data_IF_995308120767
#
_entry.id   IF_995308120767
#
_cell.length_a   1.000
_cell.length_b   1.000
_cell.length_c   1.000
_cell.angle_alpha   90.00
_cell.angle_beta   90.00
_cell.angle_gamma   90.00
#
_symmetry.space_group_name_H-M   'P 1'
#
loop_
_entity.id
_entity.type
_entity.pdbx_description
1 polymer ?
#
# COMPACT_ATOMS: atom_id res chain seq x y z
N UNK A 1 -13.79 -12.95 22.53
CA UNK A 1 -14.23 -14.06 21.99
C UNK A 1 -14.60 -13.64 20.49
N UNK A 2 -14.99 -12.50 20.47
CA UNK A 2 -15.36 -12.46 18.68
C UNK A 2 -14.25 -11.61 18.00
N UNK A 3 -13.21 -11.72 18.33
CA UNK A 3 -11.94 -11.30 17.19
C UNK A 3 -11.02 -12.74 17.42
N UNK A 4 -11.21 -13.82 18.13
CA UNK A 4 -10.62 -14.83 18.20
C UNK A 4 -10.68 -15.54 16.44
N UNK A 5 -12.16 -15.95 16.00
CA UNK A 5 -12.20 -16.90 15.15
C UNK A 5 -11.77 -16.13 13.71
N UNK A 6 -11.76 -14.80 13.53
CA UNK A 6 -11.48 -13.93 12.19
C UNK A 6 -9.79 -13.93 12.15
N UNK A 7 -9.00 -13.84 13.13
CA UNK A 7 -7.83 -13.83 13.36
C UNK A 7 -7.06 -15.07 13.25
N UNK A 8 -7.54 -16.04 13.61
CA UNK A 8 -7.10 -17.51 13.08
C UNK A 8 -7.05 -17.68 11.39
N UNK A 9 -8.05 -17.17 11.01
CA UNK A 9 -8.42 -17.61 9.47
C UNK A 9 -7.37 -16.75 8.73
N UNK A 10 -7.06 -15.33 9.44
CA UNK A 10 -6.20 -14.61 9.05
C UNK A 10 -4.09 -14.93 8.97
N UNK A 11 -4.64 -15.38 10.17
CA UNK A 11 -3.19 -15.93 10.23
C UNK A 11 -3.12 -17.34 9.42
N UNK A 12 -3.83 -18.18 8.95
CA UNK A 12 -3.84 -19.20 8.00
C UNK A 12 -3.83 -18.88 6.95
N UNK A 13 -4.33 -17.75 6.40
CA UNK A 13 -4.39 -17.67 5.02
C UNK A 13 -3.18 -16.72 4.45
N UNK A 14 -2.37 -15.89 5.48
CA UNK A 14 -1.27 -15.35 5.86
C UNK A 14 0.08 -16.43 5.21
N UNK A 15 -0.27 -17.43 6.08
CA UNK A 15 0.71 -18.48 6.22
C UNK A 15 1.04 -19.15 4.87
N UNK A 16 -0.30 -19.05 4.38
CA UNK A 16 -0.79 -19.94 2.99
C UNK A 16 -0.63 -19.15 1.56
N UNK A 17 -0.64 -17.60 1.65
CA UNK A 17 -0.07 -16.74 1.07
C UNK A 17 1.86 -16.62 1.05
N UNK A 18 2.53 -16.34 2.34
CA UNK A 18 3.59 -16.61 2.33
C UNK A 18 4.38 -18.07 1.86
N UNK A 19 3.68 -18.94 1.68
CA UNK A 19 4.37 -20.15 1.13
C UNK A 19 4.37 -20.23 -0.50
N UNK A 20 4.07 -19.46 -1.31
CA UNK A 20 3.65 -18.91 -2.34
C UNK A 20 5.23 -18.44 -2.92
N UNK A 21 6.04 -19.18 -3.55
CA UNK A 21 7.83 -18.06 -3.68
C UNK A 21 7.41 -17.02 -4.19
N UNK A 22 6.50 -16.70 -5.14
CA UNK A 22 6.87 -15.24 -5.45
C UNK A 22 5.83 -14.32 -4.57
N UNK A 23 5.30 -14.80 -3.75
CA UNK A 23 4.92 -13.72 -2.90
C UNK A 23 5.82 -13.66 -1.89
N UNK A 24 6.26 -14.63 -1.39
CA UNK A 24 7.35 -14.21 -0.55
C UNK A 24 8.66 -13.42 -0.76
N UNK A 25 9.12 -13.84 -1.71
CA UNK A 25 10.27 -13.33 -2.50
C UNK A 25 9.92 -12.02 -2.96
N UNK A 26 8.40 -11.48 -3.36
CA UNK A 26 8.13 -10.40 -3.54
C UNK A 26 7.93 -9.32 -2.70
N UNK A 27 7.72 -9.90 -1.43
CA UNK A 27 7.62 -9.15 -0.06
C UNK A 27 8.63 -8.88 0.49
N UNK A 28 9.71 -10.12 0.46
CA UNK A 28 10.97 -9.80 0.86
C UNK A 28 11.81 -8.58 -0.09
N UNK A 29 11.81 -8.96 -0.89
CA UNK A 29 11.71 -7.75 -2.33
C UNK A 29 11.36 -6.03 -2.36
N UNK A 30 10.39 -6.04 -1.71
CA UNK A 30 9.48 -5.02 -1.70
C UNK A 30 10.21 -4.01 -0.05
N UNK A 31 10.32 -5.03 0.65
CA UNK A 31 10.63 -4.54 2.43
C UNK A 31 12.45 -3.98 2.37
N UNK A 32 12.98 -4.96 1.51
CA UNK A 32 14.26 -4.21 0.77
C UNK A 32 14.64 -3.45 0.20
N UNK A 33 14.16 -3.69 -0.89
CA UNK A 33 14.06 -2.86 -2.44
C UNK A 33 13.56 -1.11 -1.65
N UNK A 34 12.36 -0.85 -1.58
CA UNK A 34 11.39 0.49 -0.46
C UNK A 34 12.45 1.10 -0.25
N UNK A 35 12.80 0.66 1.34
CA UNK A 35 14.14 1.81 2.28
C UNK A 35 15.52 1.42 1.85
N UNK A 36 16.23 0.86 0.87
CA UNK A 36 17.08 1.15 0.33
C UNK A 36 17.38 1.99 -0.97
N UNK A 37 16.37 2.05 -1.97
CA UNK A 37 16.29 2.78 -2.91
C UNK A 37 15.80 4.01 -2.08
N UNK A 38 15.15 4.49 -1.09
CA UNK A 38 14.93 5.49 -0.43
C UNK A 38 16.21 6.60 -0.03
N UNK A 39 16.57 5.75 0.51
CA UNK A 39 17.81 5.85 0.99
C UNK A 39 19.17 6.39 0.07
N UNK A 40 18.79 5.65 -1.15
CA UNK A 40 20.06 6.20 -2.04
C UNK A 40 19.67 7.50 -2.61
N UNK A 41 18.42 7.28 -3.36
CA UNK A 41 17.83 8.39 -3.54
C UNK A 41 17.88 10.02 -3.05
N UNK A 42 18.00 9.70 -0.87
CA UNK A 42 18.02 11.13 -0.30
C UNK A 42 19.70 11.15 -0.01
N UNK A 43 20.34 10.04 -0.12
CA UNK A 43 21.79 10.07 0.18
C UNK A 43 21.97 11.03 -1.25
N UNK A 44 22.00 10.03 -2.30
CA UNK A 44 22.79 10.36 -3.89
C UNK A 44 22.18 11.58 -4.08
N UNK A 45 20.69 12.14 -4.23
CA UNK A 45 20.77 13.42 -4.33
C UNK A 45 21.05 14.50 -3.64
N UNK A 46 21.25 14.26 -2.13
CA UNK A 46 21.53 15.59 -1.39
C UNK A 46 23.16 15.58 -1.50
N UNK A 47 24.19 14.52 -2.38
CA UNK A 47 25.32 15.02 -2.93
C UNK A 47 25.47 15.16 -3.94
N UNK A 48 24.53 15.49 -4.97
CA UNK A 48 24.62 16.66 -5.71
C UNK A 48 24.50 17.40 -5.85
N UNK A 49 23.05 17.69 -4.72
CA UNK A 49 23.08 19.67 -4.59
C UNK A 49 22.08 19.58 -3.42
N UNK A 50 23.06 19.61 -2.46
CA UNK A 50 23.19 20.15 -1.23
C UNK A 50 22.51 21.77 -0.64
N UNK A 51 21.10 21.45 -1.38
CA UNK A 51 20.33 22.76 -1.02
C UNK A 51 19.29 22.81 -0.24
N UNK A 52 18.43 23.29 0.63
CA UNK A 52 16.90 23.11 0.63
C UNK A 52 15.97 23.19 -0.17
N UNK A 53 16.18 23.69 -1.73
CA UNK A 53 15.03 22.97 -1.65
C UNK A 53 15.18 21.57 -2.70
N UNK A 54 16.34 20.86 -2.41
CA UNK A 54 16.81 19.69 -2.62
C UNK A 54 15.88 18.49 -1.65
N UNK A 55 15.58 18.99 -0.34
CA UNK A 55 14.65 18.57 0.66
C UNK A 55 13.82 18.75 -0.16
N UNK A 56 12.68 19.46 -0.07
CA UNK A 56 11.52 19.66 -0.64
C UNK A 56 11.33 18.95 -2.01
N UNK A 57 11.95 18.86 -2.43
CA UNK A 57 11.46 17.90 -3.88
C UNK A 57 11.29 16.54 -4.02
N UNK A 58 12.49 15.98 -3.05
CA UNK A 58 12.72 14.76 -2.70
C UNK A 58 11.84 13.99 -2.04
N UNK A 59 11.20 15.31 -0.36
CA UNK A 59 10.40 14.54 -0.07
C UNK A 59 8.91 13.83 -0.24
N UNK A 60 8.24 14.19 -1.44
CA UNK A 60 7.43 13.91 -1.86
C UNK A 60 7.71 12.29 -2.50
N UNK A 61 8.60 12.41 -2.97
CA UNK A 61 9.19 11.06 -3.95
C UNK A 61 9.16 10.25 -2.56
N UNK A 62 10.11 10.02 -2.12
CA UNK A 62 10.51 9.36 -0.86
C UNK A 62 9.10 9.02 -0.32
N UNK A 63 7.95 9.51 0.39
CA UNK A 63 6.62 9.10 0.73
C UNK A 63 5.94 8.81 -0.20
N UNK A 64 5.72 9.22 -1.36
CA UNK A 64 5.22 8.29 -2.46
C UNK A 64 5.53 6.78 -2.59
N UNK A 65 7.03 6.59 -2.86
CA UNK A 65 7.52 5.16 -3.12
C UNK A 65 7.72 4.27 -1.63
N UNK A 66 7.61 4.72 -0.48
CA UNK A 66 7.67 4.35 0.65
C UNK A 66 5.91 3.77 0.64
N UNK A 67 4.38 4.73 0.50
CA UNK A 67 3.42 4.63 0.32
C UNK A 67 2.78 3.32 -0.76
N UNK A 68 3.63 3.65 -1.96
CA UNK A 68 3.46 2.28 -2.97
C UNK A 68 3.92 0.97 -2.52
N UNK A 69 5.10 1.19 -1.95
CA UNK A 69 5.62 -0.60 -0.93
C UNK A 69 4.73 -0.65 0.10
N UNK A 70 3.83 -0.28 0.81
CA UNK A 70 2.29 -0.77 1.61
C UNK A 70 1.24 -1.31 0.50
N UNK A 71 0.87 -0.60 0.00
CA UNK A 71 -0.51 -1.08 -1.37
C UNK A 71 -0.03 -2.31 -1.80
N UNK A 72 0.79 -2.17 -2.64
CA UNK A 72 1.32 -3.48 -3.42
C UNK A 72 1.24 -4.44 -2.81
N UNK A 73 1.56 -4.78 -1.24
CA UNK A 73 1.63 -6.00 -0.61
C UNK A 73 0.31 -6.22 -0.38
N UNK A 74 -0.44 -5.15 -0.16
CA UNK A 74 -1.76 -5.76 0.06
C UNK A 74 -2.53 -6.40 -1.07
N UNK A 75 -2.47 -6.12 -1.96
CA UNK A 75 -3.03 -6.42 -2.99
C UNK A 75 -2.56 -7.17 -3.29
N UNK A 76 -1.27 -7.58 -3.52
CA UNK A 76 -0.91 -8.78 -4.08
C UNK A 76 -1.18 -10.60 -3.02
N UNK A 77 -0.93 -9.91 -1.43
CA UNK A 77 -2.07 -11.09 -0.66
C UNK A 77 -3.63 -11.14 -0.60
N UNK A 78 -4.05 -9.77 -1.14
CA UNK A 78 -5.92 -10.56 -1.02
C UNK A 78 -5.88 -11.19 -2.34
N UNK A 79 -4.89 -10.90 -3.05
CA UNK A 79 -5.43 -11.30 -4.54
C UNK A 79 -5.18 -13.01 -4.78
N UNK A 80 -4.22 -13.11 -3.49
CA UNK A 80 -3.88 -14.81 -3.69
C UNK A 80 -4.74 -15.27 -3.04
N UNK A 81 -5.36 -14.87 -1.62
CA UNK A 81 -6.29 -15.43 -0.58
C UNK A 81 -7.74 -15.59 -1.67
N UNK A 82 -8.10 -14.55 -2.21
CA UNK A 82 -9.47 -14.70 -2.95
C UNK A 82 -9.23 -15.18 -4.19
N UNK A 83 -8.81 -15.15 -4.68
CA UNK A 83 -8.06 -15.49 -6.35
C UNK A 83 -7.49 -16.97 -6.41
N UNK A 84 -6.57 -16.92 -5.70
CA UNK A 84 -5.75 -18.18 -5.53
C UNK A 84 -6.79 -19.42 -5.17
N UNK A 85 -7.37 -19.51 -3.72
CA UNK A 85 -8.20 -20.40 -3.68
C UNK A 85 -9.37 -20.55 -4.42
N UNK A 86 -10.30 -19.69 -4.93
CA UNK A 86 -11.10 -19.93 -6.51
C UNK A 86 -10.12 -20.45 -7.32
N UNK A 87 -9.17 -20.62 -7.77
CA UNK A 87 -8.06 -20.98 -8.70
C UNK A 87 -7.90 -22.66 -8.55
N UNK A 88 -7.97 -23.31 -7.15
CA UNK A 88 -7.01 -24.30 -6.23
C UNK A 88 -9.00 -25.16 -6.24
N UNK A 89 -10.23 -24.19 -6.58
CA UNK A 89 -10.89 -25.01 -5.44
C UNK A 89 -11.20 -25.17 -4.04
N UNK A 90 -10.37 -24.44 -3.64
CA UNK A 90 -10.86 -24.57 -1.92
C UNK A 90 -11.54 -23.78 -1.08
N UNK A 91 -12.94 -22.69 -2.24
CA UNK A 91 -13.30 -21.79 -1.55
C UNK A 91 -14.71 -22.56 -1.30
N UNK A 92 -15.50 -23.98 -1.77
CA UNK A 92 -16.22 -24.45 -1.40
C UNK A 92 -15.97 -24.96 0.22
N UNK A 93 -15.15 -25.72 0.41
CA UNK A 93 -14.94 -26.29 2.17
C UNK A 93 -15.03 -24.83 2.70
N UNK A 94 -14.85 -23.37 2.34
CA UNK A 94 -14.31 -22.59 3.62
C UNK A 94 -15.82 -21.67 3.30
N UNK A 95 -16.91 -21.84 2.09
CA UNK A 95 -18.17 -21.44 2.24
C UNK A 95 -18.75 -22.69 3.54
N UNK A 96 -18.72 -23.57 3.58
CA UNK A 96 -19.05 -24.98 4.91
C UNK A 96 -18.65 -24.46 6.00
N UNK A 97 -18.03 -23.48 6.53
CA UNK A 97 -17.87 -23.21 7.83
C UNK A 97 -18.65 -22.37 8.30
N UNK A 98 -18.42 -22.77 9.60
CA UNK A 98 -19.80 -21.35 10.32
C UNK A 98 -19.27 -20.19 10.89
N UNK A 99 -18.64 -20.23 9.65
CA UNK A 99 -18.42 -18.26 10.04
C UNK A 99 -19.16 -17.11 9.34
N UNK A 100 -19.50 -15.98 9.85
CA UNK A 100 -20.75 -15.26 9.69
C UNK A 100 -19.76 -14.90 8.19
N UNK A 101 -20.32 -14.13 6.85
CA UNK A 101 -19.84 -13.29 5.66
C UNK A 101 -19.19 -12.16 6.46
N UNK A 102 -19.53 -11.39 7.68
CA UNK A 102 -18.60 -10.30 7.94
C UNK A 102 -17.35 -10.44 8.61
N UNK A 103 -17.28 -11.90 9.49
CA UNK A 103 -15.68 -12.00 10.13
C UNK A 103 -14.87 -12.98 9.43
N UNK A 104 -15.70 -13.70 8.16
CA UNK A 104 -14.34 -13.93 7.06
C UNK A 104 -13.90 -12.89 6.58
N UNK A 105 -15.08 -11.59 6.22
CA UNK A 105 -14.37 -10.36 5.07
C UNK A 105 -13.24 -10.05 6.18
N UNK A 106 -13.58 -9.72 7.07
CA UNK A 106 -12.30 -9.31 8.43
C UNK A 106 -11.65 -9.89 8.61
N UNK A 107 -11.44 -11.44 8.60
CA UNK A 107 -10.43 -12.31 8.32
C UNK A 107 -9.34 -11.70 7.55
N UNK A 108 -9.89 -11.46 6.12
CA UNK A 108 -8.95 -11.64 4.72
C UNK A 108 -8.89 -10.02 4.38
N UNK A 109 -9.45 -9.15 5.01
CA UNK A 109 -8.76 -7.73 5.26
C UNK A 109 -7.78 -7.41 6.50
N UNK A 110 -8.16 -8.31 7.62
CA UNK A 110 -6.94 -8.26 8.86
C UNK A 110 -5.32 -9.12 8.09
N UNK A 111 -5.60 -10.10 7.48
CA UNK A 111 -4.55 -11.07 6.92
C UNK A 111 -3.65 -10.72 6.03
N UNK A 112 -4.31 -9.54 5.39
CA UNK A 112 -3.41 -8.65 4.14
C UNK A 112 -3.22 -7.22 4.82
N UNK A 113 -3.73 -6.78 5.64
CA UNK A 113 -3.51 -5.24 6.40
C UNK A 113 -2.69 -5.12 7.55
N UNK A 114 -2.30 -6.17 7.81
CA UNK A 114 -0.97 -6.72 9.03
C UNK A 114 0.21 -6.74 8.28
N UNK A 115 0.36 -7.49 7.55
CA UNK A 115 2.24 -7.56 6.84
C UNK A 115 2.00 -6.35 6.14
N UNK A 116 1.06 -6.03 5.52
CA UNK A 116 1.25 -4.50 5.07
C UNK A 116 1.57 -3.39 5.51
N UNK A 117 1.11 -3.27 6.89
CA UNK A 117 1.20 -2.22 7.70
C UNK A 117 2.89 -2.55 8.35
N UNK A 118 2.97 -3.85 8.86
CA UNK A 118 4.74 -4.21 9.39
C UNK A 118 5.61 -3.25 7.81
N UNK A 119 5.22 -3.89 6.52
CA UNK A 119 6.08 -3.09 5.99
C UNK A 119 6.30 -1.99 5.86
N UNK A 120 4.79 -0.94 6.03
CA UNK A 120 4.81 0.17 5.86
C UNK A 120 5.89 0.86 6.86
N UNK A 121 5.62 0.81 8.45
CA UNK A 121 5.93 0.85 9.65
C UNK A 121 8.14 0.65 9.71
N UNK A 122 8.03 -0.28 8.93
CA UNK A 122 9.20 -0.90 9.42
C UNK A 122 10.07 0.20 8.22
N UNK A 123 9.76 -0.45 7.00
CA UNK A 123 9.72 0.53 5.70
C UNK A 123 10.49 2.05 6.20
N UNK A 124 9.49 2.49 6.87
CA UNK A 124 9.68 4.28 7.05
C UNK A 124 10.61 4.53 8.53
N UNK A 125 10.58 3.41 9.29
CA UNK A 125 11.78 3.29 10.56
C UNK A 125 12.98 3.46 9.47
N UNK A 126 13.47 2.35 8.70
CA UNK A 126 14.29 2.25 8.42
C UNK A 126 14.85 3.10 7.36
N UNK A 127 13.80 3.85 7.02
CA UNK A 127 14.27 4.96 5.90
C UNK A 127 15.00 6.34 6.46
N UNK A 128 14.23 6.29 7.64
CA UNK A 128 14.39 7.54 8.61
C UNK A 128 15.65 7.27 8.99
N UNK A 129 16.35 6.24 9.81
CA UNK A 129 17.57 6.11 10.53
C UNK A 129 18.26 5.85 9.68
N UNK A 130 18.25 5.24 8.32
CA UNK A 130 19.31 5.02 7.53
C UNK A 130 19.89 6.14 6.56
N UNK A 131 18.57 6.68 6.49
CA UNK A 131 19.31 8.05 5.91
C UNK A 131 19.92 9.32 6.60
N UNK A 132 19.42 9.42 7.85
CA UNK A 132 20.27 9.92 8.84
C UNK A 132 21.86 9.67 9.32
N UNK A 133 21.93 8.47 9.26
CA UNK A 133 23.08 8.00 9.60
C UNK A 133 24.09 8.21 8.57
N UNK A 134 23.62 7.57 7.54
CA UNK A 134 24.57 8.37 6.80
C UNK A 134 25.04 9.07 6.19
N UNK A 135 23.89 10.59 5.94
CA UNK A 135 24.15 12.06 6.14
C UNK A 135 24.78 12.30 7.00
N UNK A 136 24.72 11.73 8.48
CA UNK A 136 25.91 12.25 9.31
C UNK A 136 27.17 11.53 9.31
N UNK A 137 27.49 10.11 8.50
CA UNK A 137 28.73 9.57 7.96
C UNK A 137 29.43 10.57 7.16
N UNK A 138 28.59 11.33 6.42
CA UNK A 138 28.99 12.07 5.26
C UNK A 138 29.24 13.63 5.60
N UNK A 139 28.65 13.85 6.88
CA UNK A 139 29.07 15.16 7.48
C UNK A 139 28.24 16.48 6.87
N UNK A 140 26.47 15.72 6.04
CA UNK A 140 25.64 16.87 5.65
C UNK A 140 25.08 16.93 7.01
N UNK A 141 23.68 18.03 7.02
CA UNK A 141 22.82 18.52 7.88
C UNK A 141 21.97 16.99 7.86
N UNK A 142 21.88 16.84 8.99
CA UNK A 142 20.88 15.60 9.36
C UNK A 142 18.84 16.46 8.55
N UNK A 143 18.17 15.97 8.06
CA UNK A 143 17.30 16.71 7.51
C UNK A 143 16.09 15.10 8.06
N UNK A 144 15.41 15.89 8.29
CA UNK A 144 13.68 14.74 8.19
C UNK A 144 13.02 14.50 6.93
N UNK A 145 13.24 13.39 6.51
CA UNK A 145 13.44 12.68 4.88
C UNK A 145 12.33 11.39 5.97
N UNK A 146 11.28 10.98 5.47
CA UNK A 146 10.21 12.19 4.62
C UNK A 146 9.78 13.51 5.44
N UNK A 147 9.32 14.61 5.66
CA UNK A 147 8.99 15.18 6.15
C UNK A 147 7.40 15.26 6.39
N UNK A 148 6.68 16.42 7.23
CA UNK A 148 5.65 16.37 8.16
C UNK A 148 4.22 15.85 7.34
N UNK A 149 4.46 16.94 6.17
CA UNK A 149 3.83 16.57 5.07
C UNK A 149 3.84 14.67 4.60
N UNK A 150 4.83 14.18 4.26
CA UNK A 150 4.99 12.79 3.96
C UNK A 150 4.57 11.78 5.02
N UNK A 151 4.60 12.16 6.20
CA UNK A 151 4.51 11.44 7.47
C UNK A 151 3.15 11.39 7.64
N UNK A 152 2.47 12.56 6.93
CA UNK A 152 0.69 12.61 6.99
C UNK A 152 0.20 11.40 6.22
N UNK A 153 0.86 11.57 5.31
CA UNK A 153 0.26 10.73 4.71
C UNK A 153 0.38 9.27 4.42
N UNK A 154 1.93 8.88 4.90
CA UNK A 154 2.40 7.70 5.27
C UNK A 154 1.18 7.16 6.71
N UNK A 155 1.47 7.35 7.75
CA UNK A 155 0.48 7.52 8.51
C UNK A 155 -0.99 7.40 8.45
N UNK A 156 -1.53 8.41 7.84
CA UNK A 156 -3.26 8.53 7.44
C UNK A 156 -3.69 7.86 6.07
N UNK A 157 -3.12 8.70 4.49
CA UNK A 157 -3.27 8.16 3.66
C UNK A 157 -3.22 6.55 3.48
N UNK A 158 -2.24 6.07 3.38
CA UNK A 158 -1.37 4.59 3.30
C UNK A 158 -2.48 3.95 4.20
N UNK A 159 -3.22 3.70 5.63
CA UNK A 159 -3.47 2.77 5.57
C UNK A 159 -4.72 2.33 5.36
N UNK A 160 -5.75 3.96 5.22
CA UNK A 160 -6.91 3.69 4.30
C UNK A 160 -6.67 3.28 2.64
N UNK A 161 -5.63 3.62 1.81
CA UNK A 161 -5.12 2.93 0.65
C UNK A 161 -5.03 1.08 0.75
N UNK A 162 -4.17 1.25 2.10
CA UNK A 162 -4.37 -0.41 2.03
C UNK A 162 -5.88 -1.11 1.98
N UNK A 163 -6.92 -0.52 2.84
CA UNK A 163 -8.34 -1.09 2.99
C UNK A 163 -8.83 -1.12 1.87
N UNK A 164 -8.70 0.09 0.84
CA UNK A 164 -9.19 0.73 -0.24
C UNK A 164 -9.04 -0.13 -1.57
N UNK A 165 -7.55 -0.75 -1.00
CA UNK A 165 -7.31 -1.90 -2.36
C UNK A 165 -7.72 -3.14 -1.61
N UNK A 166 -7.31 -3.72 -0.46
CA UNK A 166 -8.55 -5.22 -0.08
C UNK A 166 -9.70 -4.99 -0.89
N UNK A 167 -10.91 -3.91 -0.13
CA UNK A 167 -12.20 -3.76 -0.57
C UNK A 167 -12.39 -4.07 -1.97
N UNK A 168 -11.46 -3.31 -2.77
CA UNK A 168 -11.78 -3.62 -4.43
C UNK A 168 -11.28 -4.89 -4.83
N UNK A 169 -10.25 -5.67 -4.23
CA UNK A 169 -10.19 -6.86 -4.58
C UNK A 169 -11.14 -7.95 -4.26
N UNK A 170 -11.64 -7.71 -3.52
CA UNK A 170 -12.93 -8.51 -2.94
C UNK A 170 -13.84 -8.22 -4.44
N UNK A 171 -14.00 -7.69 -4.94
CA UNK A 171 -15.22 -7.22 -5.87
C UNK A 171 -14.84 -7.44 -7.36
N UNK A 172 -13.39 -7.49 -7.10
CA UNK A 172 -12.53 -7.74 -8.42
C UNK A 172 -12.67 -9.50 -8.54
N UNK A 173 -12.47 -10.23 -7.31
CA UNK A 173 -12.27 -11.49 -7.38
C UNK A 173 -13.72 -12.62 -8.34
N UNK A 174 -14.77 -11.47 -7.75
CA UNK A 174 -15.76 -12.24 -7.98
C UNK A 174 -15.85 -12.11 -9.48
N UNK A 175 -15.14 -11.38 -10.47
CA UNK A 175 -15.20 -11.71 -12.55
C UNK A 175 -14.26 -12.06 -12.52
N UNK A 176 -12.81 -12.40 -12.04
CA UNK A 176 -11.77 -13.46 -12.35
C UNK A 176 -11.35 -14.12 -12.13
N UNK A 177 -11.12 -15.08 -12.71
CA UNK A 177 -11.14 -16.56 -12.70
C UNK A 177 -9.39 -16.83 -12.43
N UNK A 178 -8.59 -16.17 -12.81
CA UNK A 178 -6.95 -16.53 -12.58
C UNK A 178 -6.41 -15.44 -11.68
N UNK A 179 -5.54 -15.73 -11.00
CA UNK A 179 -4.64 -14.75 -9.87
C UNK A 179 -4.11 -13.23 -10.70
N UNK A 180 -3.44 -13.99 -11.94
CA UNK A 180 -3.23 -12.85 -12.49
C UNK A 180 -3.37 -11.94 -13.26
N UNK A 181 -4.87 -12.01 -13.72
CA UNK A 181 -5.71 -10.90 -14.00
C UNK A 181 -6.48 -10.49 -12.62
N UNK A 182 -6.28 -10.74 -11.83
CA UNK A 182 -6.61 -10.17 -10.49
C UNK A 182 -5.32 -9.18 -9.86
N UNK A 183 -4.06 -9.16 -10.37
CA UNK A 183 -3.04 -8.55 -10.39
C UNK A 183 -2.76 -7.49 -11.26
N UNK A 184 -3.50 -7.78 -12.50
CA UNK A 184 -3.09 -6.63 -13.21
C UNK A 184 -4.54 -5.80 -13.10
N UNK A 185 -5.42 -6.07 -13.11
CA UNK A 185 -6.69 -5.23 -12.24
C UNK A 185 -6.72 -4.44 -11.15
N UNK A 186 -5.46 -5.00 -10.10
CA UNK A 186 -5.35 -4.59 -8.83
C UNK A 186 -4.33 -3.22 -9.26
N UNK A 187 -3.54 -3.72 -9.93
CA UNK A 187 -2.44 -2.52 -10.45
C UNK A 187 -3.30 -1.54 -10.96
N UNK A 188 -3.64 -1.52 -11.90
CA UNK A 188 -4.94 -0.63 -12.01
C UNK A 188 -5.75 0.34 -10.97
N UNK A 189 -5.95 -0.36 -10.28
CA UNK A 189 -6.53 0.89 -8.99
C UNK A 189 -5.07 1.16 -7.91
N UNK A 190 -3.98 0.47 -8.25
CA UNK A 190 -2.83 1.21 -7.79
C UNK A 190 -2.52 2.55 -8.10
N UNK A 191 -2.42 2.47 -9.91
CA UNK A 191 -2.37 4.01 -10.41
C UNK A 191 -3.41 5.01 -9.94
N UNK A 192 -4.32 4.76 -10.10
CA UNK A 192 -5.12 5.99 -9.04
C UNK A 192 -4.93 6.32 -8.08
N UNK A 193 -3.67 5.74 -7.39
CA UNK A 193 -3.16 6.50 -6.20
C UNK A 193 -1.85 7.33 -6.17
N UNK A 194 -0.87 6.50 -7.46
CA UNK A 194 -0.12 6.99 -7.94
C UNK A 194 -0.20 8.47 -8.53
N UNK A 195 -1.17 8.80 -9.65
CA UNK A 195 -1.52 10.23 -10.31
C UNK A 195 -1.27 11.28 -9.59
N UNK A 196 -2.22 11.22 -8.20
CA UNK A 196 -2.21 12.64 -7.55
C UNK A 196 -0.75 12.18 -6.79
N UNK A 197 -0.05 11.38 -6.35
CA UNK A 197 1.39 11.47 -5.71
C UNK A 197 2.29 12.10 -7.01
N UNK A 198 2.29 11.82 -7.93
CA UNK A 198 3.24 12.41 -8.87
C UNK A 198 3.29 14.14 -9.02
N UNK A 199 2.18 14.33 -9.00
CA UNK A 199 1.69 15.88 -9.35
C UNK A 199 2.76 17.02 -8.62
N UNK A 200 3.25 16.60 -7.15
CA UNK A 200 4.32 17.56 -6.77
C UNK A 200 5.64 17.57 -7.79
N UNK A 201 6.25 16.33 -8.49
CA UNK A 201 7.12 16.37 -9.50
C UNK A 201 6.97 17.19 -10.65
N UNK A 202 5.48 17.66 -11.37
CA UNK A 202 5.73 18.55 -12.39
C UNK A 202 5.63 20.49 -11.83
N UNK A 203 5.89 20.91 -10.59
CA UNK A 203 6.36 21.81 -10.42
C UNK A 203 7.73 22.20 -10.70
N UNK A 204 8.36 21.50 -11.23
CA UNK A 204 10.00 22.22 -11.64
C UNK A 204 10.10 23.31 -12.23
N UNK A 205 10.53 24.58 -12.18
CA UNK A 205 10.55 25.63 -12.89
C UNK A 205 12.15 25.42 -13.71
N UNK A 206 12.75 27.08 -14.21
CA UNK A 206 13.60 26.60 -14.97
C UNK A 206 14.84 26.86 -14.00
N UNK A 207 14.56 27.11 -12.92
CA UNK A 207 15.63 27.19 -11.90
C UNK A 207 15.84 25.78 -11.60
N UNK A 208 15.65 24.44 -11.85
CA UNK A 208 15.75 23.14 -10.93
C UNK A 208 15.23 22.84 -9.92
N UNK A 209 14.66 24.09 -9.09
CA UNK A 209 13.86 23.68 -8.01
C UNK A 209 12.39 25.54 -7.94
N UNK A 210 11.35 24.57 -8.27
CA UNK A 210 10.14 25.67 -8.14
C UNK A 210 10.25 26.37 -6.83
N UNK A 211 9.47 27.55 -7.19
CA UNK A 211 8.94 28.12 -5.84
C UNK A 211 8.66 27.24 -4.55
N UNK A 212 9.15 27.31 -3.26
CA UNK A 212 9.34 26.25 -2.26
C UNK A 212 8.13 26.50 -1.96
N UNK A 213 7.29 27.66 -1.62
CA UNK A 213 6.10 28.30 -1.00
C UNK A 213 4.99 27.45 -1.83
N UNK A 214 4.86 27.32 -3.17
CA UNK A 214 3.90 26.94 -4.56
C UNK A 214 4.56 25.04 -3.92
N UNK A 215 5.60 24.55 -4.25
CA UNK A 215 5.49 23.14 -4.24
C UNK A 215 5.11 22.71 -2.79
N UNK A 216 5.60 23.13 -1.39
CA UNK A 216 5.08 23.54 -0.35
C UNK A 216 3.52 23.14 0.00
N UNK A 217 2.66 23.61 -0.50
CA UNK A 217 1.13 23.72 -1.00
C UNK A 217 0.52 22.99 -1.67
N UNK A 218 1.29 22.75 -2.70
CA UNK A 218 0.91 21.06 -4.07
C UNK A 218 0.60 20.46 -3.01
N UNK A 219 2.26 19.31 -2.04
CA UNK A 219 2.42 18.26 -1.78
C UNK A 219 1.17 18.62 -0.94
N UNK A 220 0.67 19.06 -0.06
CA UNK A 220 -0.20 19.08 0.92
C UNK A 220 -1.31 19.06 0.33
N UNK A 221 -2.04 19.38 -0.72
CA UNK A 221 -2.25 19.21 -1.65
C UNK A 221 -2.97 18.39 -2.45
N UNK A 222 -1.54 17.67 -2.44
CA UNK A 222 -1.99 16.63 -3.27
C UNK A 222 -2.07 14.95 -2.11
N UNK A 223 -2.02 15.11 -1.19
CA UNK A 223 -1.72 14.66 0.07
C UNK A 223 -3.02 13.59 0.69
N UNK A 224 -3.87 15.34 0.80
CA UNK A 224 -5.21 15.38 0.91
C UNK A 224 -6.23 15.11 -0.52
N UNK A 225 -6.19 15.03 -1.07
CA UNK A 225 -6.70 14.88 -2.58
C UNK A 225 -6.01 13.07 -2.15
N UNK A 226 -5.52 12.59 -2.25
CA UNK A 226 -5.20 10.77 -2.22
C UNK A 226 -5.58 10.45 -0.86
N UNK A 227 -5.89 11.19 0.04
CA UNK A 227 -6.13 10.81 1.04
C UNK A 227 -8.15 10.30 0.69
N UNK A 228 -8.64 11.89 -0.05
CA UNK A 228 -9.81 11.41 -0.23
C UNK A 228 -10.28 10.94 -1.10
N UNK A 229 -9.39 10.72 -2.09
CA UNK A 229 -9.43 9.75 -3.13
C UNK A 229 -9.61 7.80 -2.58
N UNK A 230 -8.50 7.88 -1.35
CA UNK A 230 -8.80 6.92 -0.73
C UNK A 230 -9.80 6.58 0.14
N UNK A 231 -10.30 7.35 0.45
CA UNK A 231 -11.47 7.23 1.55
C UNK A 231 -13.00 6.99 0.69
N UNK A 232 -13.23 7.83 -0.36
CA UNK A 232 -14.07 7.61 -1.64
C UNK A 232 -14.14 6.09 -2.13
N UNK A 233 -12.91 5.44 -2.09
CA UNK A 233 -13.02 4.36 -2.78
C UNK A 233 -12.87 3.37 -1.53
N UNK A 234 -12.52 3.47 -0.68
CA UNK A 234 -12.93 2.47 0.75
C UNK A 234 -13.94 2.03 1.42
N UNK A 235 -14.60 4.08 1.01
CA UNK A 235 -16.66 3.59 1.70
C UNK A 235 -17.48 3.16 0.41
N UNK A 236 -16.93 3.51 -0.93
CA UNK A 236 -17.80 2.86 -2.26
C UNK A 236 -17.27 1.35 -2.07
N UNK A 237 -16.41 1.17 -2.53
CA UNK A 237 -15.69 -0.37 -2.47
C UNK A 237 -16.48 -1.25 -0.94
N UNK A 238 -16.13 -0.77 -0.02
CA UNK A 238 -16.57 -1.45 1.36
C UNK A 238 -18.25 -1.64 1.12
N UNK A 239 -18.86 -0.67 0.95
CA UNK A 239 -20.44 -0.67 0.49
C UNK A 239 -20.92 -1.59 -0.48
N UNK A 240 -20.18 -1.65 -1.41
CA UNK A 240 -20.29 -2.58 -2.41
C UNK A 240 -20.11 -4.40 -2.02
N UNK A 241 -18.97 -4.56 -1.71
CA UNK A 241 -18.41 -5.89 -0.94
C UNK A 241 -19.85 -6.05 0.20
N UNK A 242 -19.60 -5.37 1.16
CA UNK A 242 -21.14 -5.97 2.03
C UNK A 242 -22.02 -6.27 1.15
N UNK A 243 -22.70 -5.07 0.31
CA UNK A 243 -23.71 -5.72 -0.55
C UNK A 243 -23.78 -6.76 -1.56
N UNK A 244 -22.66 -6.93 -2.19
CA UNK A 244 -22.58 -8.06 -3.21
C UNK A 244 -22.19 -9.51 -2.60
N UNK A 245 -21.59 -9.62 -1.27
CA UNK A 245 -21.43 -10.99 -0.07
C UNK A 245 -22.94 -10.92 0.11
N UNK A 246 -23.31 -11.75 -0.60
CA UNK A 246 -24.64 -12.52 -0.36
C UNK A 246 -24.32 -13.96 -0.65
N UNK A 247 -24.11 -14.65 0.31
CA UNK A 247 -24.03 -16.28 -0.48
C UNK A 247 -24.79 -17.05 -1.60
N UNK A 248 -25.94 -16.46 -2.01
CA UNK A 248 -26.87 -17.38 -3.23
C UNK A 248 -26.07 -17.05 -4.36
N UNK A 249 -25.64 -15.41 -4.76
CA UNK A 249 -25.24 -15.50 -6.35
C UNK A 249 -23.75 -16.10 -6.29
N UNK A 250 -22.75 -16.54 -5.59
CA UNK A 250 -21.83 -17.10 -6.05
C UNK A 250 -21.63 -18.16 -6.11
N UNK A 251 -22.94 -19.08 -5.47
CA UNK A 251 -22.91 -20.20 -5.87
C UNK A 251 -23.35 -20.66 -7.19
N UNK A 252 -24.36 -19.39 -7.44
CA UNK A 252 -24.62 -19.55 -9.05
C UNK A 252 -23.67 -19.36 -10.45
N UNK A 253 -22.84 -19.09 -9.95
CA UNK A 253 -21.78 -19.21 -11.27
C UNK A 253 -20.36 -20.03 -11.09
N UNK A 254 -19.95 -20.73 -9.64
CA UNK A 254 -19.03 -21.88 -10.45
C UNK A 254 -19.56 -22.67 -11.27
#
# INVERSE_FOLDING_TARGET
>A
MALEKPMIVARSDLRMALQVKYVKFGLIGMAALGPVLSILLVVGFMMAVPTEGAVLFLSPLVSSLLGMMSIIPASLISANSLVGEKEQNTLEPLLCTPLTDTELLLGKLLGSFIPSSVLLIGGLIVTVIGSNLLLLMLGLPTILVPDLAGLFLLLTAAPVMMVAVVFTMILISGRVKRVYEAYQTSGAVVMVFIIPMVLPMTSLSDSGFGDPVQLSNLIWLTNIVTLLIAVVLMLVSGVLALKRFNRDRMISRV
#
